data_IF_923411272760
#
_entry.id   IF_923411272760
#
_cell.length_a   1.000
_cell.length_b   1.000
_cell.length_c   1.000
_cell.angle_alpha   90.00
_cell.angle_beta   90.00
_cell.angle_gamma   90.00
#
_symmetry.space_group_name_H-M   'P 1'
#
loop_
_entity.id
_entity.type
_entity.pdbx_description
1 polymer ?
#
# COMPACT_ATOMS: atom_id res chain seq x y z
N UNK A 1 13.83 -26.93 77.41
CA UNK A 1 14.55 -25.54 76.13
C UNK A 1 13.87 -26.73 75.22
N UNK A 2 13.31 -26.36 74.50
CA UNK A 2 12.77 -26.78 72.94
C UNK A 2 13.49 -26.19 72.08
N UNK A 3 14.18 -26.88 70.99
CA UNK A 3 14.89 -26.77 69.69
C UNK A 3 14.19 -27.34 68.75
N UNK A 4 13.54 -26.86 67.39
CA UNK A 4 12.69 -27.30 66.99
C UNK A 4 13.85 -27.62 65.81
N UNK A 5 13.60 -28.89 65.20
CA UNK A 5 14.23 -29.19 63.61
C UNK A 5 13.45 -28.33 62.72
N UNK A 6 15.16 -27.63 61.81
CA UNK A 6 14.88 -27.13 60.58
C UNK A 6 14.77 -27.99 59.37
N UNK A 7 13.70 -28.30 58.68
CA UNK A 7 13.23 -29.16 57.57
C UNK A 7 14.14 -28.43 56.36
N UNK A 8 14.75 -28.83 55.79
CA UNK A 8 15.46 -28.45 53.82
C UNK A 8 14.62 -28.42 53.15
N UNK A 9 13.67 -28.20 52.72
CA UNK A 9 13.36 -28.71 51.16
C UNK A 9 14.56 -28.23 49.84
N UNK A 10 14.42 -28.89 49.23
CA UNK A 10 15.09 -28.79 47.98
C UNK A 10 14.47 -27.79 46.76
N UNK A 11 14.66 -26.97 46.44
CA UNK A 11 14.66 -25.35 45.78
C UNK A 11 14.61 -26.36 44.14
N UNK A 12 13.45 -26.20 43.64
CA UNK A 12 13.48 -27.22 42.30
C UNK A 12 13.61 -25.87 41.11
N UNK A 13 15.02 -25.99 40.55
CA UNK A 13 15.60 -25.02 39.81
C UNK A 13 14.95 -24.92 38.37
N UNK A 14 13.29 -24.33 38.46
CA UNK A 14 13.23 -24.67 36.55
C UNK A 14 13.76 -24.03 36.10
N UNK A 15 14.24 -24.79 35.35
CA UNK A 15 14.93 -24.34 33.70
C UNK A 15 13.92 -22.95 32.95
N UNK A 16 14.41 -22.08 32.63
CA UNK A 16 13.59 -21.27 31.09
C UNK A 16 15.11 -22.13 30.19
N UNK A 17 13.90 -22.50 29.35
CA UNK A 17 14.51 -22.49 28.02
C UNK A 17 13.67 -21.55 27.04
N UNK A 18 14.66 -20.76 26.63
CA UNK A 18 14.28 -19.52 25.76
C UNK A 18 13.55 -20.09 24.29
N UNK A 19 12.72 -20.44 24.09
CA UNK A 19 11.72 -20.37 23.15
C UNK A 19 12.14 -19.49 21.71
N UNK A 20 13.02 -19.94 20.92
CA UNK A 20 13.08 -19.04 19.64
C UNK A 20 11.86 -18.97 19.22
N UNK A 21 11.43 -17.68 19.21
CA UNK A 21 9.77 -17.75 17.78
C UNK A 21 11.28 -17.75 16.26
N UNK A 22 10.76 -18.61 15.65
CA UNK A 22 11.68 -18.52 14.15
C UNK A 22 10.20 -17.61 13.39
N UNK A 23 10.42 -16.44 13.28
CA UNK A 23 9.58 -15.86 12.09
C UNK A 23 10.17 -16.99 11.01
N UNK A 24 9.28 -17.64 10.20
CA UNK A 24 9.99 -17.93 9.13
C UNK A 24 9.66 -16.88 7.97
N UNK A 25 10.97 -16.12 7.59
CA UNK A 25 11.29 -15.29 6.63
C UNK A 25 11.13 -16.35 5.07
N UNK A 26 10.00 -15.57 4.50
CA UNK A 26 9.82 -16.10 3.28
C UNK A 26 10.74 -15.59 2.26
N UNK A 27 11.46 -16.08 2.00
CA UNK A 27 12.14 -16.05 0.17
C UNK A 27 11.62 -14.72 0.06
N UNK A 28 12.67 -13.61 -0.60
CA UNK A 28 11.78 -12.67 -1.71
C UNK A 28 11.73 -13.18 -2.98
N UNK A 29 12.51 -14.36 -3.23
CA UNK A 29 12.40 -15.01 -4.47
C UNK A 29 11.03 -15.77 -4.59
N UNK A 30 10.05 -16.21 -3.48
CA UNK A 30 8.74 -16.56 -3.94
C UNK A 30 7.28 -15.43 -4.06
N UNK A 31 8.04 -14.24 -4.04
CA UNK A 31 7.02 -13.15 -4.10
C UNK A 31 6.93 -12.69 -6.05
N UNK A 32 8.45 -13.21 -6.73
CA UNK A 32 8.72 -12.97 -8.20
C UNK A 32 8.32 -13.77 -8.97
N UNK A 33 7.67 -15.03 -8.71
CA UNK A 33 6.95 -16.24 -9.27
C UNK A 33 5.71 -16.25 -9.40
N UNK A 34 4.83 -15.94 -8.16
CA UNK A 34 3.49 -15.46 -7.95
C UNK A 34 3.14 -14.43 -8.79
N UNK A 35 4.25 -13.48 -9.43
CA UNK A 35 3.79 -12.02 -10.25
C UNK A 35 3.46 -12.32 -11.70
N UNK A 36 4.00 -13.87 -12.20
CA UNK A 36 4.40 -13.74 -13.29
C UNK A 36 2.65 -14.50 -14.06
N UNK A 37 1.53 -15.04 -13.18
CA UNK A 37 0.56 -15.13 -13.97
C UNK A 37 -1.09 -14.21 -12.74
N UNK A 38 -0.76 -13.81 -11.95
CA UNK A 38 -1.42 -12.95 -11.46
C UNK A 38 -2.50 -11.64 -12.37
N UNK A 39 -3.67 -11.83 -12.00
CA UNK A 39 -4.65 -10.82 -12.85
C UNK A 39 -4.60 -9.41 -12.31
N UNK A 40 -5.19 -8.25 -12.81
CA UNK A 40 -5.03 -6.69 -12.22
C UNK A 40 -5.88 -7.11 -11.18
N UNK A 41 -7.13 -7.50 -11.11
CA UNK A 41 -7.79 -7.57 -9.42
C UNK A 41 -6.90 -8.29 -8.62
N UNK A 42 -6.14 -9.34 -9.00
CA UNK A 42 -5.00 -9.77 -8.07
C UNK A 42 -3.71 -8.75 -7.48
N UNK A 43 -3.15 -7.89 -8.60
CA UNK A 43 -2.44 -7.20 -8.22
C UNK A 43 -2.73 -5.96 -7.09
N UNK A 44 -4.10 -5.13 -7.72
CA UNK A 44 -5.01 -4.24 -6.95
C UNK A 44 -5.11 -4.55 -5.37
N UNK A 45 -6.26 -5.90 -5.25
CA UNK A 45 -6.44 -6.28 -4.08
C UNK A 45 -5.37 -6.66 -3.24
N UNK A 46 -4.30 -6.85 -4.19
CA UNK A 46 -2.81 -7.47 -3.01
C UNK A 46 -2.57 -5.83 -2.69
N UNK A 47 -2.64 -4.43 -2.92
CA UNK A 47 -2.07 -3.11 -2.80
C UNK A 47 -3.07 -2.91 -1.49
N UNK A 48 -4.43 -2.86 -1.87
CA UNK A 48 -5.02 -2.57 -0.98
C UNK A 48 -5.01 -2.90 0.55
N UNK A 49 -4.51 -4.33 0.51
CA UNK A 49 -4.02 -5.18 1.37
C UNK A 49 -3.05 -4.41 2.29
N UNK A 50 -2.06 -4.70 1.85
CA UNK A 50 -0.80 -3.96 2.33
C UNK A 50 -1.03 -2.64 2.73
N UNK A 51 -2.15 -1.84 2.13
CA UNK A 51 -2.36 -0.37 2.41
C UNK A 51 -3.37 -0.49 3.63
N UNK A 52 -4.14 -1.00 4.33
CA UNK A 52 -4.88 -1.58 5.21
C UNK A 52 -4.09 -2.42 6.43
N UNK A 53 -2.54 -2.80 5.84
CA UNK A 53 -1.71 -3.17 7.06
C UNK A 53 -1.29 -1.86 7.33
N UNK A 54 -0.39 -1.05 6.80
CA UNK A 54 0.31 0.02 6.87
C UNK A 54 -0.72 0.93 8.09
N UNK A 55 -2.06 0.91 6.99
CA UNK A 55 -2.79 1.63 8.12
C UNK A 55 -2.90 1.44 9.66
N UNK A 56 -3.59 0.30 9.82
CA UNK A 56 -3.07 -0.41 11.42
C UNK A 56 -1.96 -0.18 12.01
N UNK A 57 -1.19 -0.64 10.94
CA UNK A 57 0.73 -0.37 11.68
C UNK A 57 0.91 1.11 12.58
N UNK A 58 0.18 2.51 12.02
CA UNK A 58 0.24 3.15 12.09
C UNK A 58 -0.66 3.46 13.79
N UNK A 59 -2.17 3.22 13.52
CA UNK A 59 -3.38 3.84 14.41
C UNK A 59 -3.05 2.72 15.65
N UNK A 60 -2.34 1.57 15.81
CA UNK A 60 -2.38 0.59 16.76
C UNK A 60 -1.20 0.82 17.63
N UNK A 61 0.32 1.54 16.70
CA UNK A 61 1.04 2.02 18.11
C UNK A 61 1.07 3.39 17.70
N UNK A 62 -0.07 4.36 18.47
CA UNK A 62 0.59 6.03 18.51
C UNK A 62 1.43 6.46 18.97
N UNK A 63 2.00 5.64 20.07
CA UNK A 63 3.06 6.14 20.66
C UNK A 63 4.52 6.20 20.16
N UNK A 64 4.70 5.56 19.10
CA UNK A 64 5.98 4.87 18.61
C UNK A 64 5.97 5.73 17.85
N UNK A 65 6.88 6.64 18.03
CA UNK A 65 7.35 7.80 16.87
C UNK A 65 8.01 7.64 15.92
N UNK A 66 9.09 6.74 15.94
CA UNK A 66 9.70 6.18 14.58
C UNK A 66 8.94 5.14 14.03
N UNK A 67 7.91 4.18 14.61
CA UNK A 67 7.14 3.22 14.02
C UNK A 67 6.18 3.84 12.90
N UNK A 68 5.43 4.85 13.24
CA UNK A 68 4.24 5.28 12.59
C UNK A 68 5.21 5.98 11.72
N UNK A 69 6.68 7.00 11.75
CA UNK A 69 7.42 7.54 10.85
C UNK A 69 7.27 6.70 9.42
N UNK A 70 7.72 5.55 9.82
CA UNK A 70 8.73 4.76 8.93
C UNK A 70 6.84 3.95 7.85
N UNK A 71 5.64 3.49 8.73
CA UNK A 71 4.54 2.97 8.18
C UNK A 71 3.99 4.10 7.63
N UNK A 72 3.86 5.46 7.61
CA UNK A 72 3.04 6.41 7.25
C UNK A 72 4.07 6.97 5.85
N UNK A 73 5.21 6.91 6.19
CA UNK A 73 6.07 7.05 4.73
C UNK A 73 5.98 5.70 3.59
N UNK A 74 5.56 4.09 4.26
CA UNK A 74 5.31 3.40 3.55
C UNK A 74 3.69 3.32 3.12
N UNK A 75 3.20 3.64 3.61
CA UNK A 75 1.74 3.89 3.02
C UNK A 75 1.75 5.27 2.33
N UNK A 76 2.08 6.00 2.42
CA UNK A 76 2.70 7.49 1.21
C UNK A 76 2.98 6.98 0.11
N UNK A 77 4.07 6.34 0.32
CA UNK A 77 4.72 5.56 -1.33
C UNK A 77 3.97 4.43 -1.46
N UNK A 78 2.95 4.06 -1.06
CA UNK A 78 2.28 2.74 -1.65
C UNK A 78 0.84 3.73 -2.00
N UNK A 79 0.53 4.18 -1.72
CA UNK A 79 -1.16 4.76 -1.79
C UNK A 79 -0.93 5.92 -3.40
N UNK A 80 0.34 6.66 -3.12
CA UNK A 80 0.42 7.36 -4.50
C UNK A 80 0.73 6.56 -5.26
N UNK A 81 1.60 5.85 -5.32
CA UNK A 81 2.04 4.92 -6.82
C UNK A 81 1.05 4.18 -7.29
N UNK A 82 0.10 3.61 -6.49
CA UNK A 82 -1.03 3.03 -6.71
C UNK A 82 -2.08 3.84 -7.23
N UNK A 83 -2.13 4.84 -7.11
CA UNK A 83 -3.38 5.43 -7.47
C UNK A 83 -3.20 5.93 -8.94
N UNK A 84 -1.67 6.67 -9.50
CA UNK A 84 -1.41 6.70 -10.36
C UNK A 84 -1.21 5.59 -11.52
N UNK A 85 -0.81 4.66 -10.86
CA UNK A 85 -0.48 3.77 -11.68
C UNK A 85 -2.30 3.33 -12.34
N UNK A 86 -3.40 3.39 -11.40
CA UNK A 86 -4.78 2.98 -11.83
C UNK A 86 -5.60 3.92 -12.72
N UNK A 87 -5.28 5.01 -12.41
CA UNK A 87 -5.33 5.86 -13.87
C UNK A 87 -4.76 6.30 -15.26
N UNK A 88 -3.53 5.38 -15.10
CA UNK A 88 -2.84 5.28 -16.39
C UNK A 88 -3.08 3.79 -16.90
N UNK A 89 -3.44 3.21 -16.58
CA UNK A 89 -4.09 1.73 -16.78
C UNK A 89 -5.66 1.12 -16.71
N UNK A 90 -5.66 1.00 -15.61
CA UNK A 90 -6.93 0.45 -15.08
C UNK A 90 -8.41 1.16 -15.72
N UNK A 91 -8.05 2.44 -15.86
CA UNK A 91 -8.96 3.73 -15.88
C UNK A 91 -9.23 3.40 -17.49
N UNK A 92 -8.39 3.73 -17.69
CA UNK A 92 -8.15 3.85 -19.48
C UNK A 92 -9.02 2.17 -20.13
N UNK A 93 -8.87 1.26 -19.50
CA UNK A 93 -8.94 -0.31 -19.55
C UNK A 93 -10.69 -0.90 -19.22
N UNK A 94 -11.39 0.62 -18.27
CA UNK A 94 -12.04 0.04 -17.73
C UNK A 94 -13.08 0.68 -19.20
N UNK A 95 -12.71 2.16 -19.58
CA UNK A 95 -13.59 3.07 -20.81
C UNK A 95 -13.42 2.10 -22.05
N UNK A 96 -12.08 1.25 -22.52
CA UNK A 96 -12.31 0.71 -23.62
C UNK A 96 -12.73 -0.69 -23.68
N UNK A 97 -12.77 -1.17 -22.72
CA UNK A 97 -13.77 -2.50 -22.47
C UNK A 97 -14.74 -2.96 -21.88
N UNK A 98 -15.62 -1.92 -21.15
CA UNK A 98 -16.22 -1.55 -20.26
C UNK A 98 -17.64 -0.54 -21.24
N UNK A 99 -17.11 -0.03 -22.00
CA UNK A 99 -17.67 1.09 -23.09
C UNK A 99 -18.28 2.44 -21.84
N UNK A 100 -19.61 2.98 -22.16
CA UNK A 100 -19.88 3.92 -21.42
C UNK A 100 -20.05 3.58 -19.93
N UNK A 101 -20.53 2.68 -19.43
CA UNK A 101 -20.55 1.62 -17.97
C UNK A 101 -18.94 2.20 -17.54
N UNK A 102 -17.82 1.57 -17.88
CA UNK A 102 -16.40 1.76 -17.79
C UNK A 102 -16.02 3.32 -17.74
N UNK A 103 -16.47 4.07 -18.39
CA UNK A 103 -16.65 6.00 -18.45
C UNK A 103 -17.03 6.19 -17.26
N UNK A 104 -18.15 5.85 -16.85
CA UNK A 104 -18.70 6.49 -15.35
C UNK A 104 -18.31 5.90 -14.55
N UNK A 105 -17.82 4.76 -14.31
CA UNK A 105 -16.92 4.05 -13.62
C UNK A 105 -15.47 4.78 -13.15
N UNK A 106 -14.86 4.94 -14.01
CA UNK A 106 -13.63 5.98 -14.26
C UNK A 106 -13.89 7.25 -13.62
N UNK A 107 -14.62 7.61 -14.29
CA UNK A 107 -14.85 9.17 -13.69
C UNK A 107 -15.26 9.20 -12.34
N UNK A 108 -16.07 8.47 -11.72
CA UNK A 108 -16.47 8.21 -10.63
C UNK A 108 -15.07 8.23 -10.05
N UNK A 109 -14.45 6.83 -9.61
CA UNK A 109 -13.03 6.96 -9.34
C UNK A 109 -11.98 8.18 -9.31
N UNK A 110 -11.65 8.67 -10.61
CA UNK A 110 -11.18 10.12 -11.09
C UNK A 110 -11.36 10.84 -8.90
N UNK A 111 -12.81 10.91 -9.81
CA UNK A 111 -12.90 12.22 -8.28
C UNK A 111 -12.70 11.66 -6.59
N UNK A 112 -12.95 10.54 -6.63
CA UNK A 112 -12.56 10.02 -5.34
C UNK A 112 -11.33 9.57 -4.95
N UNK A 113 -10.05 9.53 -6.09
CA UNK A 113 -8.97 9.53 -5.78
C UNK A 113 -8.56 11.12 -5.50
N UNK A 114 -9.05 12.02 -6.36
CA UNK A 114 -8.55 13.60 -6.05
C UNK A 114 -8.97 13.60 -4.82
N UNK A 115 -9.88 13.77 -4.09
CA UNK A 115 -9.92 13.86 -2.61
C UNK A 115 -9.23 13.31 -1.90
N UNK A 116 -8.80 11.91 -1.85
CA UNK A 116 -7.63 11.32 -1.33
C UNK A 116 -6.49 11.77 -1.49
N UNK A 117 -5.85 12.30 -2.62
CA UNK A 117 -4.55 12.88 -3.03
C UNK A 117 -4.41 14.32 -2.27
N UNK A 118 -5.68 15.32 -1.97
CA UNK A 118 -5.58 16.46 -1.50
C UNK A 118 -5.06 15.84 -0.19
N UNK A 119 -6.24 14.96 0.70
CA UNK A 119 -5.56 14.81 1.97
C UNK A 119 -4.50 14.02 2.51
N UNK A 120 -3.76 13.23 1.22
CA UNK A 120 -2.70 12.81 1.25
C UNK A 120 -1.38 13.75 1.15
N UNK A 121 -1.42 14.99 0.19
CA UNK A 121 -0.97 15.87 0.13
C UNK A 121 -0.30 16.44 1.20
N UNK A 122 -1.58 16.65 2.43
CA UNK A 122 -1.50 17.51 3.73
C UNK A 122 -0.54 16.36 4.94
N UNK A 123 -0.96 15.57 4.86
CA UNK A 123 -0.87 14.11 5.33
C UNK A 123 0.94 13.60 5.23
N UNK A 124 0.87 13.82 4.28
CA UNK A 124 2.66 13.84 3.84
C UNK A 124 3.55 14.58 3.98
N UNK A 125 2.86 15.43 4.65
CA UNK A 125 3.99 16.88 5.06
C UNK A 125 3.80 17.24 6.89
N UNK A 126 2.96 16.09 7.20
CA UNK A 126 2.99 16.83 8.57
C UNK A 126 4.40 15.81 9.79
N UNK A 127 3.69 16.37 10.61
CA UNK A 127 4.98 16.22 11.74
C UNK A 127 4.59 14.69 12.50
N UNK A 128 4.99 13.28 12.08
CA UNK A 128 4.56 12.34 12.83
C UNK A 128 4.09 12.39 14.57
N UNK A 129 5.09 12.88 15.18
CA UNK A 129 4.29 13.65 16.62
C UNK A 129 3.56 14.49 16.81
N UNK A 130 3.00 14.79 15.98
CA UNK A 130 1.43 16.05 16.13
C UNK A 130 0.14 15.31 16.39
N UNK A 131 -0.50 15.68 17.12
CA UNK A 131 -1.64 15.28 18.08
C UNK A 131 -2.89 14.86 16.68
N UNK A 132 -2.35 15.55 15.46
CA UNK A 132 -3.44 15.78 14.33
C UNK A 132 -3.13 14.84 13.20
N UNK A 133 -1.75 13.64 13.15
CA UNK A 133 -1.42 13.07 12.52
C UNK A 133 -2.24 11.87 11.99
N UNK A 134 -2.56 11.22 13.48
CA UNK A 134 -3.45 9.96 13.29
C UNK A 134 -4.58 10.27 12.79
N UNK A 135 -5.55 11.15 13.63
CA UNK A 135 -6.68 12.29 12.51
C UNK A 135 -6.96 11.96 11.21
N UNK A 136 -5.67 12.76 10.86
CA UNK A 136 -5.90 13.00 9.26
C UNK A 136 -5.59 11.38 8.49
N UNK A 137 -4.65 10.51 8.65
CA UNK A 137 -4.73 9.46 8.56
C UNK A 137 -6.16 8.71 8.59
N UNK A 138 -6.63 9.01 9.96
CA UNK A 138 -8.31 7.85 9.61
C UNK A 138 -9.43 8.82 8.23
N UNK A 139 -9.03 9.82 8.52
CA UNK A 139 -9.59 10.60 7.18
C UNK A 139 -9.55 10.34 6.31
N UNK A 140 -8.32 9.56 5.72
CA UNK A 140 -7.68 9.27 4.61
C UNK A 140 -8.25 7.94 4.22
N UNK A 141 -8.06 7.20 5.34
CA UNK A 141 -8.18 5.86 5.30
C UNK A 141 -10.08 5.61 5.24
N UNK A 142 -11.26 6.47 5.41
CA UNK A 142 -12.48 6.38 5.31
C UNK A 142 -13.37 7.19 4.16
N UNK A 143 -12.39 7.57 3.40
CA UNK A 143 -12.60 7.55 1.73
C UNK A 143 -12.00 6.47 1.21
N UNK A 144 -10.78 5.99 1.24
CA UNK A 144 -9.99 5.20 1.12
C UNK A 144 -10.64 3.43 0.73
N UNK A 145 -11.24 3.41 2.03
CA UNK A 145 -11.72 2.19 2.39
C UNK A 145 -13.05 1.94 1.79
N UNK A 146 -13.76 3.26 1.33
CA UNK A 146 -15.22 3.27 0.47
C UNK A 146 -14.88 3.16 -0.76
N UNK A 147 -13.76 3.65 -1.19
CA UNK A 147 -12.97 3.43 -3.16
C UNK A 147 -12.66 2.34 -3.12
N UNK A 148 -12.00 1.61 -1.65
CA UNK A 148 -11.80 0.03 -2.57
C UNK A 148 -12.59 -0.73 -2.27
N UNK A 149 -13.82 -0.46 -1.32
CA UNK A 149 -14.85 -1.73 -1.46
C UNK A 149 -15.66 -1.47 -2.65
N UNK A 150 -15.80 -0.37 -3.28
CA UNK A 150 -16.34 -0.20 -4.65
C UNK A 150 -15.74 -0.70 -5.82
N UNK A 151 -14.61 -0.39 -6.13
CA UNK A 151 -13.38 -0.95 -6.64
C UNK A 151 -13.48 -2.61 -6.56
N UNK A 152 -13.58 -3.48 -5.22
CA UNK A 152 -13.28 -4.40 -5.31
C UNK A 152 -14.75 -5.44 -5.77
N UNK A 153 -15.72 -4.76 -5.38
CA UNK A 153 -17.02 -5.26 -5.26
C UNK A 153 -17.87 -5.31 -6.63
N UNK A 154 -17.24 -3.72 -7.56
CA UNK A 154 -17.95 -3.70 -8.77
C UNK A 154 -17.13 -3.57 -10.04
N UNK A 155 -15.74 -2.63 -9.34
CA UNK A 155 -15.10 -2.23 -10.89
C UNK A 155 -14.73 -3.55 -11.55
N UNK A 156 -13.65 -3.45 -10.63
CA UNK A 156 -12.42 -4.96 -10.80
C UNK A 156 -13.27 -6.35 -11.27
N UNK A 157 -14.18 -6.61 -10.72
CA UNK A 157 -14.91 -8.31 -11.42
C UNK A 157 -16.06 -7.49 -12.66
N UNK A 158 -16.18 -6.40 -13.10
CA UNK A 158 -16.65 -6.07 -13.90
C UNK A 158 -15.77 -5.87 -15.51
N UNK A 159 -14.61 -5.47 -15.02
CA UNK A 159 -13.50 -5.29 -15.80
C UNK A 159 -12.78 -6.71 -16.14
N UNK A 160 -12.72 -7.56 -15.19
CA UNK A 160 -12.37 -8.79 -15.42
C UNK A 160 -13.51 -9.92 -16.48
N UNK A 161 -14.24 -9.40 -16.32
CA UNK A 161 -15.45 -10.00 -16.85
C UNK A 161 -15.71 -9.69 -18.61
N UNK A 162 -14.98 -8.51 -18.39
CA UNK A 162 -15.05 -7.79 -19.98
C UNK A 162 -13.21 -8.20 -20.49
N UNK A 163 -12.47 -8.81 -20.06
CA UNK A 163 -11.26 -8.88 -20.12
C UNK A 163 -11.35 -10.44 -20.90
N UNK A 164 -12.32 -11.34 -19.95
CA UNK A 164 -12.77 -12.75 -20.67
C UNK A 164 -13.07 -13.15 -21.44
N UNK A 165 -12.78 -12.51 -22.88
CA UNK A 165 -13.23 -13.05 -24.25
C UNK A 165 -11.85 -13.49 -24.87
N UNK A 166 -11.93 -14.62 -25.24
CA UNK A 166 -11.12 -15.22 -26.17
C UNK A 166 -10.06 -14.67 -26.74
N UNK A 167 -10.58 -13.11 -27.20
CA UNK A 167 -10.09 -12.03 -28.03
C UNK A 167 -9.07 -11.23 -26.94
N UNK A 168 -9.53 -11.20 -25.70
CA UNK A 168 -8.98 -10.44 -25.01
C UNK A 168 -7.82 -11.50 -23.78
N UNK A 169 -7.47 -12.94 -24.26
CA UNK A 169 -7.21 -13.60 -23.39
C UNK A 169 -5.64 -12.89 -22.69
N UNK A 170 -5.16 -13.25 -21.86
CA UNK A 170 -4.23 -12.51 -21.24
C UNK A 170 -4.04 -11.21 -20.87
N UNK A 171 -4.85 -10.48 -21.67
CA UNK A 171 -4.77 -8.77 -20.92
C UNK A 171 -5.04 -8.57 -19.54
N UNK A 172 -5.53 -9.23 -18.76
CA UNK A 172 -6.21 -9.20 -17.22
C UNK A 172 -4.10 -9.24 -16.61
N UNK A 173 -3.46 -9.73 -17.04
CA UNK A 173 -2.31 -10.75 -16.74
C UNK A 173 -1.00 -9.60 -17.27
N UNK A 174 -1.51 -9.28 -18.63
CA UNK A 174 -0.61 -8.33 -19.54
C UNK A 174 -0.87 -6.66 -18.47
N UNK A 175 -1.98 -6.30 -18.30
CA UNK A 175 -2.36 -5.41 -17.30
C UNK A 175 -1.86 -5.32 -15.87
N UNK A 176 -1.91 -6.40 -15.22
CA UNK A 176 -1.17 -6.76 -13.71
C UNK A 176 0.57 -6.45 -14.17
N UNK A 177 0.87 -7.37 -15.14
CA UNK A 177 2.84 -6.48 -15.46
C UNK A 177 2.66 -4.90 -15.76
N UNK A 178 2.34 -4.63 -16.31
CA UNK A 178 2.68 -2.81 -16.54
C UNK A 178 2.02 -2.45 -15.38
N UNK A 179 1.10 -2.55 -14.47
CA UNK A 179 0.83 -2.02 -13.21
C UNK A 179 2.04 -2.08 -12.67
N UNK A 180 2.44 -2.80 -11.91
CA UNK A 180 3.32 -3.59 -11.23
C UNK A 180 4.87 -2.69 -11.78
N UNK A 181 5.19 -2.02 -12.89
CA UNK A 181 6.58 -1.90 -13.90
C UNK A 181 5.58 -0.49 -13.68
N UNK A 182 4.87 0.19 -14.11
CA UNK A 182 4.50 1.50 -13.41
C UNK A 182 4.35 2.03 -12.39
N UNK A 183 4.19 1.43 -11.44
CA UNK A 183 4.63 1.88 -9.85
C UNK A 183 6.19 1.98 -9.80
N UNK A 184 6.77 0.98 -10.45
CA UNK A 184 8.64 1.67 -10.66
C UNK A 184 8.81 2.99 -10.41
N UNK A 185 8.17 3.88 -12.06
CA UNK A 185 8.31 4.62 -12.27
C UNK A 185 7.54 6.37 -12.23
N UNK A 186 6.65 6.10 -11.60
CA UNK A 186 5.15 7.21 -11.28
C UNK A 186 5.97 7.52 -10.26
N UNK A 187 5.48 8.62 -9.68
CA UNK A 187 5.78 9.57 -8.73
C UNK A 187 5.10 8.77 -7.12
N UNK A 188 6.47 9.15 -6.60
CA UNK A 188 5.80 8.27 -4.96
C UNK A 188 5.46 9.28 -3.67
N UNK A 189 4.82 10.10 -4.22
CA UNK A 189 4.31 11.35 -3.15
C UNK A 189 2.69 11.55 -4.01
N UNK A 190 1.87 12.31 -3.82
CA UNK A 190 0.82 13.20 -3.86
C UNK A 190 1.52 14.40 -4.28
N UNK A 191 0.10 14.48 -5.36
CA UNK A 191 0.64 15.87 -6.52
C UNK A 191 -0.23 16.46 -6.83
N UNK A 192 -1.47 16.70 -6.12
CA UNK A 192 -3.11 16.73 -6.68
C UNK A 192 -2.92 18.29 -7.82
N UNK A 193 -1.84 19.16 -7.45
CA UNK A 193 -1.62 20.32 -8.23
C UNK A 193 -1.43 19.69 -9.87
N UNK A 194 -1.20 18.77 -10.20
CA UNK A 194 -0.89 17.73 -11.81
C UNK A 194 -1.89 18.03 -12.44
N UNK A 195 -3.27 18.04 -11.88
CA UNK A 195 -4.60 17.15 -12.55
C UNK A 195 -4.74 15.55 -12.11
N UNK A 196 -6.00 15.20 -12.64
CA UNK A 196 -6.92 14.16 -12.52
C UNK A 196 -7.14 13.45 -14.37
N UNK A 197 -7.04 14.30 -15.11
CA UNK A 197 -6.79 13.59 -16.64
C UNK A 197 -6.08 13.11 -17.30
N UNK A 198 -6.17 11.59 -17.82
CA UNK A 198 -4.28 10.75 -18.16
C UNK A 198 -4.19 11.65 -19.74
N UNK A 199 -4.95 12.30 -20.29
CA UNK A 199 -4.29 13.16 -21.30
C UNK A 199 -3.34 14.44 -20.55
N UNK A 200 -3.86 15.36 -19.56
CA UNK A 200 -3.10 16.15 -18.73
C UNK A 200 -2.64 15.61 -17.06
N UNK A 201 -2.57 14.44 -16.96
CA UNK A 201 -1.66 14.63 -15.83
C UNK A 201 -0.29 14.61 -16.65
N UNK A 202 -0.06 15.99 -16.99
CA UNK A 202 0.89 16.39 -17.46
C UNK A 202 2.76 16.31 -17.34
N UNK A 203 2.91 16.64 -18.45
CA UNK A 203 4.66 16.51 -18.27
C UNK A 203 4.90 16.64 -16.66
N UNK A 204 4.32 17.83 -16.00
CA UNK A 204 4.62 18.14 -14.79
C UNK A 204 4.37 17.13 -13.37
N UNK A 205 3.54 16.27 -13.45
CA UNK A 205 3.51 15.13 -12.46
C UNK A 205 4.66 14.04 -12.78
N UNK A 206 4.86 13.35 -13.80
CA UNK A 206 5.49 12.72 -14.01
C UNK A 206 7.13 13.20 -13.55
N UNK A 207 7.26 14.49 -13.70
CA UNK A 207 8.71 15.57 -13.56
C UNK A 207 8.91 15.36 -11.95
N UNK A 208 7.87 15.63 -11.27
CA UNK A 208 7.91 15.05 -10.02
C UNK A 208 8.69 13.81 -9.29
N UNK A 209 8.55 12.67 -10.05
CA UNK A 209 8.72 11.27 -10.00
C UNK A 209 10.46 10.82 -9.39
N UNK A 210 11.19 11.41 -10.59
CA UNK A 210 12.75 11.53 -10.23
C UNK A 210 13.17 12.07 -8.52
N UNK A 211 12.49 13.18 -8.56
CA UNK A 211 12.42 14.02 -7.35
C UNK A 211 11.87 13.46 -6.23
N UNK A 212 10.86 12.88 -5.79
CA UNK A 212 10.52 12.10 -5.20
C UNK A 212 11.17 10.88 -4.81
N UNK A 213 11.58 9.85 -5.82
CA UNK A 213 12.49 8.87 -5.53
C UNK A 213 13.51 8.82 -5.52
N UNK A 214 14.49 9.90 -5.18
CA UNK A 214 15.94 10.83 -5.06
C UNK A 214 15.26 11.35 -3.19
N UNK A 215 14.59 11.54 -2.82
CA UNK A 215 13.88 11.98 -1.43
C UNK A 215 14.00 10.95 -0.76
N UNK A 216 13.13 9.74 -1.20
CA UNK A 216 12.80 8.57 -0.80
C UNK A 216 14.21 7.65 0.07
N UNK A 217 15.21 8.09 -1.03
CA UNK A 217 16.52 7.05 0.05
C UNK A 217 16.70 7.80 1.26
N UNK A 218 16.67 9.14 1.57
CA UNK A 218 16.71 9.67 2.98
C UNK A 218 15.56 9.21 3.82
N UNK A 219 14.72 8.85 3.12
CA UNK A 219 13.17 8.59 4.30
C UNK A 219 13.52 7.30 4.89
N UNK A 220 12.70 7.14 6.18
CA UNK A 220 12.61 5.62 6.88
C UNK A 220 11.69 5.13 6.35
N UNK A 221 11.85 3.84 6.27
CA UNK A 221 10.78 2.90 5.43
C UNK A 221 11.06 2.03 6.57
N UNK A 222 9.65 1.19 7.27
CA UNK A 222 9.86 -0.35 7.73
C UNK A 222 11.02 -1.38 6.88
N UNK A 223 11.43 -2.53 7.87
CA UNK A 223 12.39 -3.72 7.70
C UNK A 223 11.17 -4.47 7.03
N UNK A 224 11.49 -5.16 6.00
CA UNK A 224 10.91 -6.56 5.47
C UNK A 224 9.57 -5.88 4.53
N UNK A 225 9.29 -4.86 4.34
CA UNK A 225 8.83 -4.25 2.96
C UNK A 225 9.60 -3.84 1.55
N UNK A 226 8.55 -4.06 0.60
CA UNK A 226 9.27 -3.23 -0.46
C UNK A 226 9.59 -1.74 -0.39
N UNK A 227 10.87 -1.35 -0.14
CA UNK A 227 11.00 0.16 0.19
C UNK A 227 11.94 0.56 -1.26
N UNK A 228 12.28 1.94 -1.07
CA UNK A 228 13.19 2.39 -2.49
C UNK A 228 14.63 2.49 -2.06
N UNK A 229 14.50 1.74 -0.86
CA UNK A 229 16.06 2.04 -0.75
C UNK A 229 16.61 0.74 -0.52
N UNK A 230 17.56 0.38 -1.75
CA UNK A 230 17.62 -1.36 -1.86
C UNK A 230 18.94 -1.94 -0.74
N UNK A 231 19.30 -0.79 0.16
CA UNK A 231 20.91 -1.22 0.93
C UNK A 231 20.01 -1.98 2.37
N UNK A 232 18.54 -1.89 2.56
CA UNK A 232 18.02 -2.24 3.69
C UNK A 232 17.13 -3.50 3.76
N UNK A 233 17.77 -4.49 2.58
CA UNK A 233 17.10 -4.85 2.47
C UNK A 233 18.57 -6.60 2.79
#
# INVERSE_FOLDING_TARGET
MFAPRAIVSPLTRAAFRPQTIRVAARPAYFRIQAAFNSTISEAITHDHRELKTYYNEIVDNPDDIDHITRYGNQFTWELARHSVAEELLVYPAMEKYMGEKGKQHAESDRKQHHEVKILLKEFQNMDPASSTYIPKLKEIWSLLERHIAEEEKDDLPALEQALSSEKNRGNSQSLAKNFARTKAFVPSRSHPSAGENPYFEGPMGMLAAPIDHIADIFRKFPDGTISPNPSKK
#
